data_IF_142319460700
#
_entry.id   IF_142319460700
#
_cell.length_a   1.000
_cell.length_b   1.000
_cell.length_c   1.000
_cell.angle_alpha   90.00
_cell.angle_beta   90.00
_cell.angle_gamma   90.00
#
_symmetry.space_group_name_H-M   'P 1'
#
loop_
_entity.id
_entity.type
_entity.pdbx_description
1 polymer ?
#
# COMPACT_ATOMS: atom_id res chain seq x y z
N UNK A 1 14.22 -0.24 -11.52
CA UNK A 1 12.74 0.13 -11.90
C UNK A 1 11.65 -0.67 -10.78
N UNK A 2 11.07 0.36 -10.65
CA UNK A 2 9.40 -0.29 -9.75
C UNK A 2 8.81 -1.32 -10.02
N UNK A 3 8.56 -2.85 -9.08
CA UNK A 3 7.65 -3.25 -9.67
C UNK A 3 6.48 -2.80 -9.14
N UNK A 4 4.99 -3.55 -9.68
CA UNK A 4 3.84 -3.48 -9.19
C UNK A 4 3.93 -3.11 -7.89
N UNK A 5 2.95 -3.14 -6.99
CA UNK A 5 2.24 -3.05 -6.04
C UNK A 5 2.05 -4.32 -5.78
N UNK A 6 2.17 -5.24 -4.72
CA UNK A 6 1.72 -6.06 -3.95
C UNK A 6 0.40 -5.95 -3.49
N UNK A 7 -0.54 -7.16 -2.79
CA UNK A 7 -1.23 -7.08 -2.00
C UNK A 7 -1.67 -6.01 -1.40
N UNK A 8 -3.32 -5.94 -1.01
CA UNK A 8 -3.43 -4.75 0.06
C UNK A 8 -3.54 -5.84 1.40
N UNK A 9 -3.04 -5.38 2.36
CA UNK A 9 -3.03 -5.60 4.06
C UNK A 9 -4.51 -6.20 4.19
N UNK A 10 -5.82 -4.93 3.65
CA UNK A 10 -6.99 -4.86 3.72
C UNK A 10 -7.77 -4.77 2.73
N UNK A 11 -9.08 -5.40 3.09
CA UNK A 11 -10.45 -5.24 1.53
C UNK A 11 -11.03 -4.23 1.51
N UNK A 12 -10.86 -3.60 2.76
CA UNK A 12 -12.02 -2.49 2.88
C UNK A 12 -10.94 -1.54 4.24
N UNK A 13 -11.54 -0.34 4.55
CA UNK A 13 -11.29 0.48 5.88
C UNK A 13 -9.57 1.25 6.04
N UNK A 14 -9.38 1.09 4.89
CA UNK A 14 -7.90 1.12 4.60
C UNK A 14 -6.82 0.06 4.66
N UNK A 15 -5.54 -0.08 4.59
CA UNK A 15 -4.48 -1.10 4.10
C UNK A 15 -3.27 -0.44 3.63
N UNK A 16 -2.31 -1.28 4.06
CA UNK A 16 -1.30 -1.21 3.04
C UNK A 16 -0.64 -1.72 1.62
N UNK A 17 0.08 -1.50 1.09
CA UNK A 17 0.47 -2.32 0.07
C UNK A 17 2.05 -1.94 0.00
N UNK A 18 2.44 -2.84 -0.47
CA UNK A 18 4.51 -2.20 -0.65
C UNK A 18 4.66 -3.13 -1.77
N UNK A 19 5.45 -2.23 -2.71
CA UNK A 19 6.25 -2.19 -3.94
C UNK A 19 8.00 -2.08 -3.80
N UNK A 20 8.50 -2.74 -4.64
CA UNK A 20 10.15 -2.43 -4.30
C UNK A 20 10.83 -2.17 -5.70
N UNK A 21 11.61 -1.84 -5.73
CA UNK A 21 12.39 -1.55 -6.99
C UNK A 21 13.71 -2.45 -7.09
N UNK A 22 13.84 -3.31 -7.87
CA UNK A 22 15.55 -3.46 -8.78
C UNK A 22 16.49 -2.39 -9.43
N UNK A 23 17.59 -2.56 -8.60
CA UNK A 23 18.72 -1.47 -8.92
C UNK A 23 19.81 -2.21 -10.60
N UNK A 24 18.62 -1.84 -11.26
CA UNK A 24 18.81 -2.43 -12.76
C UNK A 24 19.70 -1.35 -13.79
N UNK A 25 20.18 -0.23 -13.07
CA UNK A 25 20.60 0.81 -14.51
C UNK A 25 21.41 1.58 -12.98
N UNK A 26 22.90 1.30 -13.26
CA UNK A 26 23.49 -0.02 -13.72
C UNK A 26 23.37 -1.31 -12.98
N UNK A 27 23.49 -2.39 -12.83
CA UNK A 27 23.90 -3.70 -12.44
C UNK A 27 25.33 -3.12 -11.40
N UNK A 28 24.86 -3.59 -9.67
CA UNK A 28 26.56 -3.95 -9.51
C UNK A 28 27.57 -4.67 -9.88
N UNK A 29 28.53 -4.35 -11.06
CA UNK A 29 29.50 -5.14 -11.19
C UNK A 29 30.29 -3.94 -10.95
N UNK A 30 31.75 -4.84 -11.02
CA UNK A 30 32.72 -4.26 -9.99
C UNK A 30 33.00 -3.22 -9.72
N UNK A 31 31.64 -2.97 -8.81
CA UNK A 31 32.20 -1.97 -7.72
C UNK A 31 31.18 -0.84 -7.85
N UNK A 32 30.26 -1.08 -9.01
CA UNK A 32 29.02 -0.03 -9.41
C UNK A 32 28.28 0.24 -7.83
N UNK A 33 28.00 1.40 -7.96
CA UNK A 33 26.88 1.98 -6.56
C UNK A 33 25.86 1.58 -6.71
N UNK A 34 25.66 0.92 -5.47
CA UNK A 34 24.47 0.52 -4.69
C UNK A 34 23.16 1.96 -5.14
N UNK A 35 21.99 1.57 -5.44
CA UNK A 35 20.78 2.53 -5.62
C UNK A 35 20.85 3.95 -4.68
N UNK A 36 20.72 5.28 -5.28
CA UNK A 36 20.41 6.14 -4.38
C UNK A 36 19.29 6.08 -4.13
N UNK A 37 18.28 6.38 -3.07
CA UNK A 37 17.04 6.09 -2.47
C UNK A 37 16.62 4.67 -1.98
N UNK A 38 14.95 5.25 -1.13
CA UNK A 38 14.57 3.48 -0.90
C UNK A 38 14.55 2.74 -1.55
N UNK A 39 14.81 1.40 -0.99
CA UNK A 39 14.86 0.09 -1.83
C UNK A 39 13.22 -0.75 -2.23
N UNK A 40 12.61 0.15 -1.24
CA UNK A 40 10.57 0.20 -1.17
C UNK A 40 9.93 1.27 -0.83
N UNK A 41 8.25 1.16 -0.88
CA UNK A 41 7.83 1.88 -1.07
C UNK A 41 5.96 1.43 -0.59
N UNK A 42 5.92 1.88 0.55
CA UNK A 42 4.35 1.55 1.18
C UNK A 42 3.58 2.73 0.68
N UNK A 43 2.17 2.17 -0.10
CA UNK A 43 1.06 2.92 -0.53
C UNK A 43 -0.09 2.65 0.43
N UNK A 44 -1.09 3.92 0.25
CA UNK A 44 -2.44 3.09 1.35
C UNK A 44 -3.52 2.43 -0.26
N UNK A 45 -4.35 1.49 0.28
CA UNK A 45 -4.87 0.90 -0.84
C UNK A 45 -6.44 0.68 -0.06
N UNK A 46 -7.74 0.19 -0.43
CA UNK A 46 -9.04 -0.13 0.17
C UNK A 46 -9.46 0.95 0.77
N UNK A 47 -9.67 2.24 0.91
CA UNK A 47 -9.82 3.29 1.93
C UNK A 47 -11.73 2.89 1.89
N UNK A 48 -12.12 2.39 0.79
CA UNK A 48 -13.50 2.05 1.07
C UNK A 48 -14.20 1.63 2.36
N UNK A 49 -14.90 2.33 2.67
CA UNK A 49 -15.60 1.12 3.83
C UNK A 49 -15.82 0.26 3.55
N UNK A 50 -16.46 -0.94 4.63
CA UNK A 50 -16.72 -2.27 4.62
C UNK A 50 -18.28 -2.46 4.42
N UNK A 51 -18.21 -3.48 3.48
CA UNK A 51 -20.15 -3.77 3.04
C UNK A 51 -20.44 -4.22 3.98
N UNK A 52 -21.29 -3.96 5.18
CA UNK A 52 -22.00 -4.48 6.41
C UNK A 52 -21.94 -3.83 7.22
N UNK A 53 -21.21 -2.74 7.37
CA UNK A 53 -21.34 -1.66 8.70
C UNK A 53 -22.54 -1.11 8.42
N UNK A 54 -23.75 -2.28 8.81
CA UNK A 54 -24.92 -1.39 9.54
C UNK A 54 -24.68 -0.47 10.64
N UNK A 55 -24.80 0.91 10.65
CA UNK A 55 -24.89 1.28 11.45
C UNK A 55 -25.64 0.58 12.74
N UNK A 56 -25.54 0.38 13.41
CA UNK A 56 -26.12 0.32 14.43
C UNK A 56 -26.92 1.11 14.53
N UNK A 57 -28.43 0.96 14.54
CA UNK A 57 -29.17 2.08 14.18
C UNK A 57 -29.41 2.46 16.24
N UNK A 58 -28.43 3.05 16.55
CA UNK A 58 -29.02 3.91 18.00
C UNK A 58 -29.59 4.61 17.93
N UNK A 59 -31.14 4.13 18.05
CA UNK A 59 -32.17 5.07 17.25
C UNK A 59 -31.67 6.66 18.27
N UNK A 60 -31.52 7.54 16.83
CA UNK A 60 -31.62 8.94 17.24
C UNK A 60 -33.32 8.89 16.91
N UNK A 61 -33.49 9.21 17.76
CA UNK A 61 -35.20 9.31 18.52
C UNK A 61 -34.86 10.62 17.84
N UNK A 62 -35.39 11.30 16.58
CA UNK A 62 -36.06 12.21 16.57
C UNK A 62 -37.55 12.65 16.76
N UNK A 63 -37.59 12.93 18.03
CA UNK A 63 -38.74 13.88 18.95
C UNK A 63 -37.74 14.10 20.37
#
# INVERSE_FOLDING_TARGET
>A
MWSAYGDCSATCKGGNRTRTRDCTRPEPAWGGAECVGVKFEIGECNTNPCNGIRPLRILVTWQ
#
